data_IF_962125882410
#
_entry.id   IF_962125882410
#
_cell.length_a   1.000
_cell.length_b   1.000
_cell.length_c   1.000
_cell.angle_alpha   90.00
_cell.angle_beta   90.00
_cell.angle_gamma   90.00
#
_symmetry.space_group_name_H-M   'P 1'
#
loop_
_entity.id
_entity.type
_entity.pdbx_description
1 polymer ?
#
# COMPACT_ATOMS: atom_id res chain seq x y z
N UNK A 1 -28.52 8.74 -14.20
CA UNK A 1 -27.26 7.85 -14.07
C UNK A 1 -25.96 8.04 -12.85
N UNK A 2 -26.92 7.65 -11.56
CA UNK A 2 -26.10 7.67 -10.45
C UNK A 2 -24.95 5.99 -10.87
N UNK A 3 -23.84 6.49 -11.03
CA UNK A 3 -22.94 5.49 -10.37
C UNK A 3 -23.14 5.45 -9.31
N UNK A 4 -23.48 4.27 -8.38
CA UNK A 4 -23.28 4.22 -6.77
C UNK A 4 -21.91 3.99 -6.67
N UNK A 5 -20.86 4.20 -6.16
CA UNK A 5 -19.27 4.64 -5.50
C UNK A 5 -19.87 3.55 -4.60
N UNK A 6 -19.26 2.13 -4.93
CA UNK A 6 -19.04 1.60 -3.79
C UNK A 6 -18.32 1.38 -2.83
N UNK A 7 -18.87 1.81 -1.78
CA UNK A 7 -17.53 2.29 -1.14
C UNK A 7 -16.25 0.94 0.13
N UNK A 8 -16.69 -0.08 -0.73
CA UNK A 8 -16.53 -1.14 -0.02
C UNK A 8 -15.05 -1.43 -0.79
N UNK A 9 -14.36 -0.68 -1.33
CA UNK A 9 -13.18 -1.15 -2.14
C UNK A 9 -12.00 0.41 -1.50
N UNK A 10 -11.90 0.57 -0.87
CA UNK A 10 -10.52 1.19 -0.13
C UNK A 10 -10.04 -0.31 -0.19
N UNK A 11 -8.95 -0.34 -0.70
CA UNK A 11 -8.04 -1.27 -0.85
C UNK A 11 -7.50 -1.98 0.99
N UNK A 12 -7.49 -2.49 1.61
CA UNK A 12 -7.22 -2.92 2.91
C UNK A 12 -5.87 -2.28 2.92
N UNK A 13 -4.78 -2.05 2.06
CA UNK A 13 -3.49 -1.53 1.92
C UNK A 13 -3.88 0.22 2.70
N UNK A 14 -4.85 0.64 1.49
CA UNK A 14 -4.95 2.04 2.36
C UNK A 14 -6.00 2.23 3.80
N UNK A 15 -6.02 1.16 4.39
CA UNK A 15 -6.72 1.45 5.44
C UNK A 15 -5.79 1.52 6.55
N UNK A 16 -4.33 0.58 6.31
CA UNK A 16 -3.31 0.49 6.58
C UNK A 16 -2.34 1.55 7.15
N UNK A 17 -2.09 2.19 5.98
CA UNK A 17 -1.60 3.26 5.53
C UNK A 17 -2.65 4.16 6.40
N UNK A 18 -4.13 4.51 6.52
CA UNK A 18 -4.63 5.57 7.02
C UNK A 18 -4.04 5.44 8.66
N UNK A 19 -4.50 4.12 9.21
CA UNK A 19 -3.90 4.04 10.59
C UNK A 19 -3.07 4.06 11.09
N UNK A 20 -1.45 3.95 10.18
CA UNK A 20 -0.55 4.21 10.58
C UNK A 20 -0.41 5.54 10.43
N UNK A 21 -0.96 6.26 9.70
CA UNK A 21 -0.43 8.53 9.66
C UNK A 21 -1.61 8.41 10.68
N UNK A 22 -2.62 7.86 11.35
CA UNK A 22 -3.28 8.32 12.31
C UNK A 22 -2.63 7.77 13.72
N UNK A 23 -1.87 7.27 13.67
CA UNK A 23 -0.77 6.87 14.70
C UNK A 23 -0.24 8.29 15.17
N UNK A 24 0.18 8.90 13.80
CA UNK A 24 1.68 10.36 14.04
C UNK A 24 2.53 9.38 13.25
N UNK A 25 2.70 8.40 12.72
CA UNK A 25 3.89 8.12 11.85
C UNK A 25 3.62 8.73 10.23
N UNK A 26 4.97 8.99 9.96
CA UNK A 26 4.86 10.19 8.92
C UNK A 26 5.78 9.38 7.48
N UNK A 27 4.86 9.38 6.31
CA UNK A 27 5.94 8.48 5.39
C UNK A 27 7.02 9.47 4.51
N UNK A 28 7.89 8.75 4.77
CA UNK A 28 9.61 8.91 3.90
C UNK A 28 9.39 8.30 3.14
N UNK A 29 8.92 9.36 2.01
CA UNK A 29 8.70 8.87 0.44
C UNK A 29 9.73 8.14 -0.31
N UNK A 30 9.48 7.13 -0.88
CA UNK A 30 10.52 6.82 -1.85
C UNK A 30 9.50 6.68 -2.78
N UNK A 31 9.33 7.51 -3.75
CA UNK A 31 8.55 6.81 -5.22
C UNK A 31 8.95 5.63 -6.12
N UNK A 32 9.79 5.39 -5.86
CA UNK A 32 10.50 4.18 -6.76
C UNK A 32 10.65 2.93 -6.18
N UNK A 33 10.27 3.02 -4.58
CA UNK A 33 10.08 2.14 -3.69
C UNK A 33 9.12 1.21 -3.94
N UNK A 34 8.65 -0.44 -3.77
CA UNK A 34 8.13 -0.74 -4.12
C UNK A 34 7.46 -1.08 -2.44
N UNK A 35 8.62 -0.43 -1.49
CA UNK A 35 8.04 -0.35 -0.11
C UNK A 35 7.73 0.78 0.40
N UNK A 36 6.53 0.88 1.07
CA UNK A 36 6.15 2.05 1.78
C UNK A 36 6.72 2.48 3.26
N UNK A 37 7.47 3.44 3.46
CA UNK A 37 8.21 3.53 4.89
C UNK A 37 7.57 4.50 5.18
N UNK A 38 7.23 4.10 6.93
CA UNK A 38 6.60 5.25 7.72
C UNK A 38 7.62 5.29 8.93
N UNK A 39 7.59 6.36 9.66
CA UNK A 39 8.47 6.85 11.03
C UNK A 39 7.97 7.54 12.25
N UNK A 40 7.90 7.08 13.21
CA UNK A 40 7.97 8.10 14.67
C UNK A 40 8.91 7.33 15.58
N UNK A 41 9.24 8.45 15.90
CA UNK A 41 10.55 8.50 17.10
C UNK A 41 11.46 7.50 17.33
N UNK A 42 11.91 7.41 16.03
CA UNK A 42 13.17 6.07 15.50
C UNK A 42 12.35 5.15 15.57
N UNK A 43 10.75 4.53 15.61
CA UNK A 43 10.35 3.41 15.18
C UNK A 43 10.16 3.49 13.42
N UNK A 44 10.43 2.27 13.13
CA UNK A 44 10.14 2.48 11.45
C UNK A 44 9.51 1.34 11.06
N UNK A 45 8.39 1.74 10.27
CA UNK A 45 7.12 0.86 9.96
C UNK A 45 7.40 0.39 8.16
N UNK A 46 7.65 -0.39 7.68
CA UNK A 46 7.90 -0.46 6.53
C UNK A 46 6.82 -1.51 6.13
N UNK A 47 6.15 -1.76 5.04
CA UNK A 47 4.91 -2.35 4.27
C UNK A 47 5.41 -2.54 3.07
N UNK A 48 5.23 -4.04 2.80
CA UNK A 48 5.96 -4.14 0.82
C UNK A 48 4.94 -4.49 0.15
N UNK A 49 4.68 -3.75 -0.85
CA UNK A 49 3.88 -4.43 -1.94
C UNK A 49 4.44 -5.56 -2.69
N UNK A 50 4.19 -6.52 -2.48
CA UNK A 50 4.33 -7.80 -3.57
C UNK A 50 4.01 -7.02 -4.37
N UNK A 51 3.89 -6.85 -5.63
CA UNK A 51 3.36 -7.03 -7.20
C UNK A 51 3.22 -8.65 -7.66
N UNK A 52 2.02 -9.17 -7.44
CA UNK A 52 1.65 -10.08 -7.90
C UNK A 52 2.12 -10.34 -9.24
N UNK A 53 3.37 -11.08 -9.78
CA UNK A 53 3.53 -11.32 -11.14
C UNK A 53 2.08 -11.72 -11.51
N UNK A 54 1.08 -11.85 -12.25
CA UNK A 54 0.35 -12.30 -12.96
C UNK A 54 0.79 -14.08 -13.22
N UNK A 55 0.47 -15.05 -13.31
CA UNK A 55 0.96 -16.22 -13.80
C UNK A 55 1.07 -16.34 -15.42
N UNK A 56 0.49 -15.65 -15.69
CA UNK A 56 0.90 -15.43 -17.56
C UNK A 56 1.99 -14.45 -18.00
N UNK A 57 3.28 -14.70 -17.49
CA UNK A 57 4.28 -14.19 -17.96
C UNK A 57 5.45 -15.80 -17.64
N UNK A 58 4.96 -16.70 -17.68
CA UNK A 58 5.92 -18.21 -17.95
C UNK A 58 6.04 -18.58 -19.43
N UNK A 59 7.38 -18.40 -20.16
CA UNK A 59 8.02 -19.08 -21.23
C UNK A 59 6.94 -19.94 -21.52
N UNK A 60 5.90 -20.29 -22.09
CA UNK A 60 5.92 -21.68 -23.30
C UNK A 60 7.12 -22.11 -23.38
N UNK A 61 7.50 -23.30 -23.39
CA UNK A 61 8.50 -24.04 -23.24
C UNK A 61 8.45 -24.75 -24.76
#
# INVERSE_FOLDING_TARGET
>A
MNRFQNPAKISEIEKIKTLIMSCGFEGISDSTSQNKIYSKNGTVITIRQSISISEDELPQK
#
